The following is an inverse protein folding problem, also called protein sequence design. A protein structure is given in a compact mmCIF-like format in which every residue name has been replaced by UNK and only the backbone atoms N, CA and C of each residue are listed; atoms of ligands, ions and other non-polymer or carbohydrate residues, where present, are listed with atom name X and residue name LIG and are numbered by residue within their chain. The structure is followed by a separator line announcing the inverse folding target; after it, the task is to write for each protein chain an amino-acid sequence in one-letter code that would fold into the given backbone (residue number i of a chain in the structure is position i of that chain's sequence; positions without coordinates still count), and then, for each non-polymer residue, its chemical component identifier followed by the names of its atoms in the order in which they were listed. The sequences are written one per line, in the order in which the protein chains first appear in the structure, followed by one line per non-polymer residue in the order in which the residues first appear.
data_IF_739351611758
#
_entry.id   IF_739351611758
#
_cell.length_a   1.000
_cell.length_b   1.000
_cell.length_c   1.000
_cell.angle_alpha   90.00
_cell.angle_beta   90.00
_cell.angle_gamma   90.00
#
_symmetry.space_group_name_H-M   'P 1'
#
loop_
_entity.id
_entity.type
_entity.pdbx_description
1 polymer ?
#
# COMPACT_ATOMS: atom_id res chain seq x y z
N UNK A 1 -24.96 28.04 8.61
CA UNK A 1 -25.45 27.17 8.12
C UNK A 1 -24.81 27.32 6.46
N UNK A 2 -23.97 26.44 5.81
CA UNK A 2 -24.86 24.88 5.43
C UNK A 2 -23.05 24.04 5.70
N UNK A 3 -23.12 23.04 6.36
CA UNK A 3 -21.85 22.01 6.00
C UNK A 3 -22.21 21.15 5.17
N UNK A 4 -21.42 21.98 3.74
CA UNK A 4 -21.63 20.34 2.96
C UNK A 4 -20.54 19.28 2.04
N UNK A 5 -21.24 18.31 3.87
CA UNK A 5 -20.38 16.86 3.90
C UNK A 5 -21.57 15.89 4.12
N UNK A 6 -21.48 14.97 3.16
CA UNK A 6 -22.69 14.58 2.66
C UNK A 6 -22.19 13.14 3.61
N UNK A 7 -23.41 12.53 4.39
CA UNK A 7 -22.98 11.33 5.34
C UNK A 7 -21.95 10.62 4.62
N UNK A 8 -21.49 9.86 5.49
CA UNK A 8 -20.82 8.89 4.91
C UNK A 8 -21.51 7.66 5.46
N UNK A 9 -21.89 6.50 4.48
CA UNK A 9 -22.88 5.27 4.46
C UNK A 9 -21.47 4.21 4.70
N UNK A 10 -21.31 4.17 6.17
CA UNK A 10 -20.79 2.75 6.69
C UNK A 10 -20.84 1.72 6.23
N UNK A 11 -21.06 1.10 4.97
CA UNK A 11 -21.41 -0.24 4.96
C UNK A 11 -20.95 -0.63 4.15
N UNK A 12 -19.33 -0.84 4.69
CA UNK A 12 -18.67 -2.22 3.20
C UNK A 12 -17.97 -3.04 4.79
N UNK A 13 -18.00 -4.09 4.47
CA UNK A 13 -18.12 -5.61 5.22
C UNK A 13 -16.43 -5.70 5.51
N UNK A 14 -15.47 -4.65 5.10
CA UNK A 14 -13.97 -4.69 5.76
C UNK A 14 -13.73 -3.67 6.86
N UNK A 15 -13.89 -3.69 7.92
CA UNK A 15 -14.13 -3.36 9.61
C UNK A 15 -13.06 -2.09 9.80
N UNK A 16 -11.94 -2.23 9.12
CA UNK A 16 -10.53 -0.98 9.12
C UNK A 16 -10.83 0.61 7.95
N UNK A 17 -11.25 0.29 6.48
CA UNK A 17 -11.88 0.59 5.66
C UNK A 17 -12.52 2.23 6.21
N UNK A 18 -13.40 2.30 6.81
CA UNK A 18 -13.62 3.40 8.08
C UNK A 18 -12.54 3.97 8.85
N UNK A 19 -12.16 3.26 9.27
CA UNK A 19 -10.86 3.57 10.22
C UNK A 19 -9.60 4.39 9.78
N UNK A 20 -9.30 4.36 8.63
CA UNK A 20 -8.68 5.17 8.08
C UNK A 20 -9.45 6.84 7.57
N UNK A 21 -10.33 6.63 7.09
CA UNK A 21 -10.93 7.80 6.71
C UNK A 21 -11.75 8.30 8.06
N UNK A 22 -11.82 7.77 8.85
CA UNK A 22 -11.80 8.37 10.30
C UNK A 22 -10.63 8.89 11.09
N UNK A 23 -9.38 8.02 10.96
CA UNK A 23 -8.22 8.78 11.34
C UNK A 23 -7.67 9.98 10.43
N UNK A 24 -8.11 10.29 9.11
CA UNK A 24 -7.77 11.86 8.17
C UNK A 24 -8.80 13.15 8.41
N UNK A 25 -10.20 12.33 8.75
CA UNK A 25 -11.09 13.56 9.22
C UNK A 25 -10.53 14.22 10.77
N UNK A 26 -10.09 13.14 11.51
CA UNK A 26 -9.36 14.07 12.83
C UNK A 26 -8.23 14.77 12.89
N UNK A 27 -7.53 14.17 11.89
CA UNK A 27 -6.14 15.16 11.67
C UNK A 27 -6.93 15.96 11.15
N UNK A 28 -7.53 16.49 9.96
CA UNK A 28 -8.08 17.58 9.65
C UNK A 28 -8.78 18.53 10.37
N UNK A 29 -9.70 18.03 11.35
CA UNK A 29 -10.29 18.91 12.73
C UNK A 29 -9.88 18.94 13.61
N UNK A 30 -8.80 18.34 13.78
CA UNK A 30 -8.13 18.22 15.24
C UNK A 30 -8.78 19.42 16.34
N UNK A 31 -8.09 20.53 15.99
CA UNK A 31 -8.50 21.82 16.63
C UNK A 31 -9.86 22.08 16.95
N UNK A 32 -11.08 21.50 15.81
CA UNK A 32 -12.10 21.82 16.55
C UNK A 32 -13.09 20.81 17.47
N UNK A 33 -12.51 19.40 17.25
CA UNK A 33 -12.20 18.32 18.36
C UNK A 33 -11.85 18.30 19.56
N UNK A 34 -10.69 19.22 19.26
CA UNK A 34 -10.15 19.91 20.65
C UNK A 34 -11.24 21.20 21.55
N UNK A 35 -11.72 21.78 21.04
CA UNK A 35 -11.93 22.80 21.29
C UNK A 35 -13.61 21.78 22.06
N UNK A 36 -14.55 21.10 21.69
CA UNK A 36 -15.52 20.34 21.53
C UNK A 36 -15.35 19.61 23.02
N UNK A 37 -13.93 18.80 22.99
CA UNK A 37 -13.68 18.20 24.01
C UNK A 37 -12.76 18.47 25.49
N UNK A 38 -12.85 19.89 25.38
CA UNK A 38 -11.97 20.85 26.30
C UNK A 38 -12.74 20.97 27.54
N UNK A 39 -13.98 20.62 27.74
CA UNK A 39 -15.33 20.74 29.13
C UNK A 39 -15.46 19.35 29.28
N UNK A 40 -15.33 18.13 28.34
CA UNK A 40 -15.90 17.15 28.06
C UNK A 40 -14.81 15.86 28.95
N UNK A 41 -13.99 16.33 28.50
CA UNK A 41 -12.60 14.76 28.18
C UNK A 41 -10.96 15.33 28.13
N UNK A 42 -10.31 14.83 29.17
CA UNK A 42 -9.30 15.05 29.21
C UNK A 42 -8.31 14.63 27.35
N UNK A 43 -8.51 13.82 26.71
CA UNK A 43 -8.11 13.83 25.45
C UNK A 43 -7.69 14.95 24.52
N UNK A 44 -8.57 16.34 24.92
CA UNK A 44 -8.26 17.60 24.66
C UNK A 44 -7.05 18.09 24.39
N UNK A 45 -6.25 17.35 25.32
CA UNK A 45 -4.94 18.29 25.78
C UNK A 45 -4.10 17.11 24.60
N UNK A 46 -4.52 16.04 23.83
CA UNK A 46 -3.40 15.53 23.39
C UNK A 46 -3.63 15.99 21.65
N UNK A 47 -4.55 16.64 21.77
CA UNK A 47 -5.01 17.28 20.17
C UNK A 47 -4.37 18.20 19.77
N UNK A 48 -4.09 19.10 21.07
CA UNK A 48 -3.04 20.14 21.28
C UNK A 48 -1.61 20.04 21.73
N UNK A 49 -1.38 18.65 21.45
CA UNK A 49 -0.06 18.33 21.52
C UNK A 49 0.79 17.69 19.82
N UNK A 50 1.67 18.95 19.97
CA UNK A 50 2.30 18.49 18.11
C UNK A 50 3.00 17.47 17.91
N UNK A 51 3.45 16.73 19.10
CA UNK A 51 3.97 15.47 19.02
C UNK A 51 3.03 14.15 18.46
N UNK A 52 1.61 14.45 19.11
CA UNK A 52 0.78 13.07 19.02
C UNK A 52 0.33 13.37 17.69
N UNK A 53 0.03 14.96 16.87
CA UNK A 53 -0.58 15.29 16.06
C UNK A 53 0.38 14.86 15.06
N UNK A 54 1.51 14.79 15.48
CA UNK A 54 2.07 14.87 14.06
C UNK A 54 2.04 13.15 14.17
N UNK A 55 2.15 12.14 15.37
CA UNK A 55 1.66 10.85 15.22
C UNK A 55 0.59 10.47 14.14
N UNK A 56 -0.51 11.22 14.55
CA UNK A 56 -1.79 11.23 14.13
C UNK A 56 -1.76 11.36 12.47
N UNK A 57 -1.74 12.59 11.70
CA UNK A 57 -1.04 12.51 10.45
C UNK A 57 -0.17 11.84 10.10
N UNK A 58 0.40 11.35 10.34
CA UNK A 58 1.35 9.73 9.63
C UNK A 58 0.30 9.01 9.50
N UNK A 59 -0.03 8.10 10.74
CA UNK A 59 -1.20 7.61 10.80
C UNK A 59 -2.08 7.26 9.83
N UNK A 60 -2.79 8.56 9.61
CA UNK A 60 -3.76 9.35 8.87
C UNK A 60 -3.67 8.46 6.83
N UNK A 61 -1.46 9.30 6.68
CA UNK A 61 -1.53 8.81 5.70
C UNK A 61 -1.06 7.65 5.19
N UNK A 62 -0.52 6.74 6.39
CA UNK A 62 -0.34 5.34 5.95
C UNK A 62 -1.56 4.37 5.99
N UNK A 63 -2.67 4.53 6.83
CA UNK A 63 -3.83 4.30 6.93
C UNK A 63 -4.54 4.07 5.35
N UNK A 64 -4.52 5.42 4.88
CA UNK A 64 -4.86 5.61 3.04
C UNK A 64 -4.23 5.08 2.58
N UNK A 65 -3.04 4.83 2.36
CA UNK A 65 -1.78 3.65 1.42
C UNK A 65 -2.30 2.26 1.58
N UNK A 66 -2.50 1.81 2.68
CA UNK A 66 -3.34 0.70 3.05
C UNK A 66 -4.46 0.29 2.82
N UNK A 67 -5.65 1.58 2.61
CA UNK A 67 -6.66 1.78 2.21
C UNK A 67 -6.77 1.55 0.28
N UNK A 68 -5.96 1.89 0.25
CA UNK A 68 -6.01 2.21 -1.36
C UNK A 68 -5.48 0.81 -2.07
N UNK A 69 -4.11 0.30 -1.48
CA UNK A 69 -3.95 -1.24 -1.43
C UNK A 69 -5.10 -2.14 -1.57
N UNK A 70 -5.75 -1.93 -0.30
CA UNK A 70 -6.51 -3.40 -0.49
C UNK A 70 -8.10 -3.31 -1.04
N UNK A 71 -8.48 -1.77 -1.43
CA UNK A 71 -9.54 -1.31 -2.78
C UNK A 71 -8.79 -2.07 -4.39
N UNK A 72 -7.68 -1.96 -4.45
CA UNK A 72 -7.40 -2.65 -5.28
C UNK A 72 -7.39 -3.98 -5.04
N UNK A 73 -7.06 -4.97 -4.23
CA UNK A 73 -7.04 -6.37 -3.95
C UNK A 73 -8.52 -6.55 -3.88
N UNK A 74 -9.42 -6.01 -3.44
CA UNK A 74 -10.96 -6.10 -3.18
C UNK A 74 -11.82 -5.96 -4.83
N UNK A 75 -11.85 -4.73 -5.07
CA UNK A 75 -11.69 -4.61 -6.31
C UNK A 75 -11.66 -5.41 -7.45
N UNK A 76 -12.78 -5.36 -8.43
CA UNK A 76 -12.20 -6.10 -10.07
C UNK A 76 -11.63 -6.01 -10.54
N UNK A 77 -10.44 -4.60 -10.03
CA UNK A 77 -9.24 -4.43 -10.96
C UNK A 77 -7.90 -5.44 -10.96
N UNK A 78 -8.36 -6.34 -9.88
CA UNK A 78 -7.21 -7.62 -9.28
C UNK A 78 -7.61 -8.45 -10.68
N UNK A 79 -7.53 -8.18 -11.53
CA UNK A 79 -8.27 -9.59 -12.51
C UNK A 79 -7.47 -11.13 -12.98
N UNK A 80 -6.14 -10.35 -12.16
CA UNK A 80 -5.66 -12.19 -12.18
C UNK A 80 -4.19 -11.79 -10.71
N UNK A 81 -4.54 -12.94 -10.27
CA UNK A 81 -3.42 -13.67 -9.31
C UNK A 81 -1.88 -12.95 -9.37
N UNK A 82 -1.55 -12.67 -10.62
CA UNK A 82 -0.30 -12.25 -10.99
C UNK A 82 -0.21 -10.44 -10.84
N UNK A 83 -1.56 -9.69 -11.37
CA UNK A 83 -1.55 -8.58 -10.89
C UNK A 83 -1.48 -8.08 -9.67
N UNK A 84 -2.34 -8.62 -8.94
CA UNK A 84 -2.41 -8.71 -7.24
C UNK A 84 -0.66 -9.06 -6.80
N UNK A 85 -0.57 -9.53 -7.22
CA UNK A 85 0.85 -10.28 -6.57
C UNK A 85 2.06 -9.24 -6.87
N UNK A 86 1.81 -8.21 -8.07
CA UNK A 86 2.97 -7.46 -8.59
C UNK A 86 2.36 -6.20 -7.99
N UNK A 87 1.03 -5.75 -7.52
CA UNK A 87 0.79 -5.02 -6.47
C UNK A 87 1.21 -4.88 -5.23
N UNK A 88 1.38 -5.63 -4.92
CA UNK A 88 1.92 -6.51 -2.98
C UNK A 88 3.20 -6.07 -3.37
N UNK A 89 3.65 -6.79 -4.12
CA UNK A 89 5.41 -6.38 -4.12
C UNK A 89 5.77 -4.96 -4.77
N UNK A 90 5.56 -4.49 -5.47
CA UNK A 90 5.01 -3.05 -5.43
C UNK A 90 4.81 -1.82 -4.47
N UNK A 91 4.03 -2.45 -3.69
CA UNK A 91 3.74 -1.40 -2.37
C UNK A 91 4.84 -2.22 -1.30
N UNK A 92 5.31 -3.19 -0.96
CA UNK A 92 6.61 -3.08 -0.42
C UNK A 92 7.56 -2.79 -0.78
N UNK A 93 8.13 -2.45 -1.78
CA UNK A 93 9.14 -1.29 -2.31
C UNK A 93 8.69 -0.16 -2.44
N UNK A 94 7.87 0.24 -2.19
CA UNK A 94 7.18 1.67 -1.85
C UNK A 94 7.59 1.69 -0.23
N UNK A 95 7.09 0.97 0.47
CA UNK A 95 7.28 1.01 2.06
C UNK A 95 8.95 1.65 2.57
N UNK A 96 9.82 0.40 1.70
CA UNK A 96 11.07 0.66 1.74
C UNK A 96 11.77 2.34 1.21
N UNK A 97 11.00 2.39 -0.12
CA UNK A 97 11.10 3.78 -0.22
C UNK A 97 11.03 4.94 0.25
N UNK A 98 9.50 5.16 1.37
CA UNK A 98 9.24 5.87 2.34
C UNK A 98 9.81 5.93 3.54
N UNK A 99 10.44 4.54 3.97
CA UNK A 99 11.47 4.84 4.93
C UNK A 99 12.80 5.68 4.66
N UNK A 100 13.29 5.63 3.44
CA UNK A 100 14.48 5.96 2.79
C UNK A 100 14.13 7.90 2.74
N UNK A 101 12.80 8.48 2.10
CA UNK A 101 12.54 9.31 2.19
C UNK A 101 12.57 10.07 3.57
N UNK A 102 11.56 9.19 4.65
CA UNK A 102 11.59 9.79 6.01
C UNK A 102 12.71 10.01 6.84
N UNK A 103 13.92 9.18 6.56
CA UNK A 103 15.16 9.47 7.42
C UNK A 103 15.57 10.46 6.37
N UNK A 104 15.51 11.23 5.38
CA UNK A 104 15.82 11.92 4.94
C UNK A 104 15.19 13.75 5.26
N UNK A 105 14.09 13.33 6.21
CA UNK A 105 13.54 14.37 5.98
C UNK A 105 12.69 14.35 4.78
N UNK A 106 12.18 13.83 3.99
CA UNK A 106 11.31 14.27 2.72
C UNK A 106 10.15 13.18 3.10
N UNK A 107 9.14 14.68 3.16
CA UNK A 107 7.66 14.50 3.83
C UNK A 107 6.81 14.21 2.70
N UNK A 108 7.24 14.30 1.39
CA UNK A 108 6.22 14.29 0.12
C UNK A 108 5.43 13.04 -0.33
N UNK A 109 5.85 12.22 0.63
CA UNK A 109 4.71 11.11 0.13
C UNK A 109 3.86 10.77 1.56
N UNK A 110 3.63 11.90 2.47
CA UNK A 110 2.67 11.87 3.46
C UNK A 110 2.67 13.01 3.50
N UNK A 111 1.12 13.10 3.11
CA UNK A 111 0.55 14.66 2.53
C UNK A 111 0.16 15.35 3.71
N UNK A 112 -0.85 14.32 4.32
CA UNK A 112 -1.04 15.06 5.55
C UNK A 112 -0.07 15.23 6.57
N UNK A 113 0.71 14.54 6.72
CA UNK A 113 1.71 14.89 7.69
C UNK A 113 2.98 16.56 6.96
N UNK A 114 2.89 16.41 5.54
CA UNK A 114 4.11 17.06 5.28
C UNK A 114 3.03 18.94 5.49
N UNK A 115 1.45 18.70 5.23
CA UNK A 115 0.86 19.86 5.31
C UNK A 115 1.02 20.52 6.84
N UNK A 116 1.24 19.64 7.66
CA UNK A 116 1.07 19.88 9.53
C UNK A 116 2.19 20.22 9.37
N UNK A 117 3.50 19.81 9.02
CA UNK A 117 4.56 20.27 9.11
C UNK A 117 4.79 21.87 9.12
N UNK A 118 4.33 22.16 7.94
CA UNK A 118 4.90 23.16 7.04
C UNK A 118 3.87 24.43 7.54
N UNK A 119 2.49 24.35 7.81
CA UNK A 119 1.89 24.84 8.51
C UNK A 119 1.81 25.51 9.90
N UNK A 120 2.61 24.50 10.93
CA UNK A 120 2.88 24.69 11.90
C UNK A 120 4.14 25.05 12.33
N UNK A 121 4.54 25.45 11.20
CA UNK A 121 6.64 25.11 11.51
C UNK A 121 6.96 24.69 12.19
N UNK A 122 6.28 22.96 12.45
CA UNK A 122 6.74 21.89 13.43
C UNK A 122 8.07 21.56 12.93
N UNK A 123 8.92 21.44 14.27
CA UNK A 123 10.17 20.80 14.45
C UNK A 123 9.85 19.32 14.61
N UNK A 124 10.11 18.55 13.39
CA UNK A 124 10.04 16.94 13.68
C UNK A 124 11.50 16.77 14.13
N UNK A 125 10.81 15.76 15.47
CA UNK A 125 12.20 15.63 16.37
C UNK A 125 12.61 14.20 16.00
N UNK A 126 14.00 13.43 16.16
CA UNK A 126 14.57 12.75 15.33
C UNK A 126 13.91 11.25 15.86
N UNK A 127 13.58 11.53 16.98
CA UNK A 127 12.74 10.37 17.87
C UNK A 127 11.28 10.06 17.13
N UNK A 128 10.88 10.50 16.43
CA UNK A 128 9.37 10.50 15.58
C UNK A 128 9.71 9.98 14.39
N UNK A 129 10.69 10.38 13.29
CA UNK A 129 11.36 10.01 12.72
C UNK A 129 12.37 8.66 12.72
N UNK A 130 12.68 8.01 13.43
CA UNK A 130 12.95 6.99 13.84
C UNK A 130 11.78 5.97 14.08
N UNK A 131 10.72 5.90 15.08
CA UNK A 131 9.31 5.55 15.38
C UNK A 131 8.28 5.77 13.91
N UNK A 132 8.65 6.44 13.20
CA UNK A 132 8.18 6.00 11.80
C UNK A 132 8.51 4.93 11.09
N UNK A 133 10.14 5.31 10.93
CA UNK A 133 11.15 4.28 9.94
C UNK A 133 10.95 2.97 10.51
N UNK A 134 11.04 2.67 11.60
CA UNK A 134 10.72 2.02 12.81
C UNK A 134 9.48 0.81 12.30
N UNK A 135 8.44 1.46 12.08
CA UNK A 135 6.80 0.66 11.70
C UNK A 135 6.90 0.91 10.68
N UNK A 136 7.21 1.79 9.67
CA UNK A 136 7.71 1.09 8.19
C UNK A 136 8.34 0.11 8.15
N UNK A 137 9.43 -0.23 8.68
CA UNK A 137 9.88 -1.23 8.61
C UNK A 137 8.97 -2.81 8.93
N UNK A 138 8.68 -2.74 10.40
CA UNK A 138 8.07 -4.12 10.85
C UNK A 138 6.49 -4.53 10.06
N UNK A 139 6.17 -2.88 9.24
CA UNK A 139 5.11 -3.12 8.31
C UNK A 139 5.48 -4.55 7.19
N UNK A 140 6.60 -3.62 6.32
CA UNK A 140 7.05 -4.57 5.45
C UNK A 140 7.80 -5.92 5.84
N UNK A 141 8.06 -5.86 6.93
CA UNK A 141 8.31 -7.59 7.25
C UNK A 141 6.60 -8.44 7.79
N UNK A 142 5.80 -7.66 7.92
CA UNK A 142 4.37 -8.63 8.38
C UNK A 142 3.88 -8.86 6.56
N UNK A 143 4.25 -8.16 5.88
CA UNK A 143 4.04 -8.33 4.40
C UNK A 143 4.67 -9.37 3.82
N UNK A 144 6.08 -9.37 4.05
CA UNK A 144 7.03 -10.61 3.50
C UNK A 144 6.40 -11.82 4.54
N UNK A 145 5.90 -11.49 5.73
CA UNK A 145 5.57 -12.81 5.93
C UNK A 145 4.31 -13.58 6.06
N UNK A 146 3.39 -12.37 6.20
CA UNK A 146 1.87 -12.94 5.35
C UNK A 146 1.83 -13.42 3.95
N UNK A 147 2.24 -12.85 3.25
CA UNK A 147 2.41 -13.20 1.86
C UNK A 147 3.62 -13.89 1.27
N UNK A 148 4.80 -14.55 1.87
CA UNK A 148 6.04 -15.00 1.27
C UNK A 148 5.59 -16.34 0.84
N UNK A 149 4.82 -17.45 1.35
CA UNK A 149 4.13 -18.89 0.55
C UNK A 149 3.30 -18.35 -0.48
N UNK A 150 2.70 -16.97 -1.18
CA UNK A 150 1.59 -16.92 -1.96
C UNK A 150 2.43 -16.21 -3.27
N UNK A 151 3.47 -15.20 -2.80
CA UNK A 151 4.68 -14.69 -3.60
C UNK A 151 5.73 -16.17 -4.29
N UNK A 152 6.25 -16.78 -3.07
CA UNK A 152 7.28 -17.80 -3.99
C UNK A 152 5.93 -18.90 -4.53
N UNK A 153 5.16 -19.33 -4.71
CA UNK A 153 3.94 -19.52 -5.80
C UNK A 153 4.34 -19.62 -7.01
N UNK A 154 3.33 -18.35 -6.51
CA UNK A 154 3.03 -17.12 -8.16
C UNK A 154 4.81 -17.03 -8.94
N UNK A 155 5.67 -16.73 -7.99
CA UNK A 155 6.82 -16.47 -8.87
C UNK A 155 7.53 -17.80 -9.81
N UNK A 156 6.72 -19.25 -9.15
CA UNK A 156 6.91 -20.44 -9.60
C UNK A 156 5.79 -20.34 -10.82
N UNK A 157 4.96 -19.81 -11.03
CA UNK A 157 3.76 -19.73 -12.29
C UNK A 157 4.27 -18.67 -12.94
N UNK A 158 5.50 -18.06 -13.44
CA UNK A 158 5.18 -17.21 -13.92
C UNK A 158 5.73 -16.90 -15.52
N UNK A 159 5.85 -18.59 -15.77
CA UNK A 159 6.10 -18.76 -17.27
C UNK A 159 4.16 -18.80 -17.44
N UNK A 160 3.26 -19.08 -16.94
CA UNK A 160 2.00 -18.70 -17.15
C UNK A 160 1.65 -17.23 -17.98
N UNK A 161 2.31 -16.46 -17.60
CA UNK A 161 2.14 -14.90 -18.15
C UNK A 161 3.40 -14.75 -19.28
N UNK A 162 4.27 -15.66 -19.40
CA UNK A 162 4.96 -15.51 -20.64
C UNK A 162 6.12 -17.04 -20.77
N UNK A 163 5.99 -17.56 -21.52
CA UNK A 163 6.52 -19.08 -21.58
C UNK A 163 7.60 -18.87 -22.18
N UNK A 164 7.74 -17.95 -22.77
CA UNK A 164 9.34 -17.83 -23.63
C UNK A 164 10.31 -16.85 -22.58
N UNK A 165 10.31 -17.11 -21.42
CA UNK A 165 10.91 -16.45 -20.31
C UNK A 165 12.32 -17.59 -19.97
N UNK A 166 13.55 -17.04 -20.14
CA UNK A 166 15.06 -17.80 -19.86
C UNK A 166 14.40 -18.66 -18.10
N UNK A 167 14.38 -19.08 -17.91
CA UNK A 167 15.19 -20.01 -16.39
C UNK A 167 14.02 -19.80 -15.79
N UNK A 168 12.79 -20.24 -15.87
CA UNK A 168 11.87 -20.28 -14.85
C UNK A 168 11.70 -21.31 -14.19
N UNK A 169 11.57 -21.43 -12.85
CA UNK A 169 11.49 -22.53 -11.82
C UNK A 169 10.07 -22.67 -12.02
N UNK A 170 9.48 -23.41 -12.80
CA UNK A 170 8.43 -23.61 -12.82
C UNK A 170 7.15 -24.63 -12.26
N UNK A 171 7.76 -25.23 -11.29
CA UNK A 171 6.59 -26.26 -10.22
C UNK A 171 6.21 -27.29 -10.91
N UNK A 172 6.16 -27.80 -12.17
CA UNK A 172 5.28 -28.39 -12.95
C UNK A 172 6.22 -30.08 -12.61
N UNK A 173 5.32 -31.08 -13.50
CA UNK A 173 6.28 -32.34 -14.10
C UNK A 173 7.54 -32.32 -14.82
N UNK A 174 8.18 -33.14 -14.74
CA UNK A 174 9.57 -33.33 -15.74
C UNK A 174 8.82 -33.09 -17.16
N UNK A 175 8.12 -34.30 -17.43
CA UNK A 175 7.21 -33.95 -18.46
C UNK A 175 6.75 -32.56 -19.42
N UNK A 176 5.56 -32.03 -18.17
CA UNK A 176 5.53 -30.87 -18.66
C UNK A 176 6.83 -29.75 -18.40
N UNK A 177 7.85 -30.21 -18.24
CA UNK A 177 9.08 -28.85 -18.05
C UNK A 177 9.61 -29.50 -19.64
N UNK A 178 9.87 -30.13 -20.12
CA UNK A 178 10.39 -30.66 -21.41
C UNK A 178 9.48 -29.68 -22.41
N UNK A 179 7.83 -30.09 -22.44
CA UNK A 179 7.02 -29.49 -23.41
C UNK A 179 6.93 -28.35 -23.06
N UNK A 180 7.11 -27.73 -22.33
CA UNK A 180 7.62 -26.05 -22.05
C UNK A 180 8.88 -25.69 -22.54
N UNK A 181 9.99 -26.13 -22.15
CA UNK A 181 11.30 -26.03 -23.08
C UNK A 181 11.21 -26.11 -24.50
N UNK A 182 10.10 -26.67 -25.11
CA UNK A 182 10.38 -26.85 -26.54
C UNK A 182 9.38 -25.70 -27.03
N UNK A 183 8.42 -25.51 -26.22
CA UNK A 183 7.74 -24.24 -26.70
C UNK A 183 8.57 -23.21 -26.16
N UNK A 184 9.50 -22.41 -25.34
CA UNK A 184 10.38 -21.58 -25.28
C UNK A 184 11.06 -21.55 -26.22
N UNK A 185 11.73 -22.64 -27.05
CA UNK A 185 12.51 -22.35 -28.16
C UNK A 185 11.79 -22.31 -29.54
N UNK A 186 10.77 -21.97 -29.50
CA UNK A 186 10.13 -22.15 -30.85
C UNK A 186 10.17 -20.51 -31.13
N UNK A 187 10.61 -20.20 -32.07
CA UNK A 187 10.97 -18.48 -32.37
C UNK A 187 10.02 -18.11 -33.32
N UNK A 188 9.08 -18.90 -34.05
CA UNK A 188 7.47 -18.69 -34.30
C UNK A 188 6.38 -18.10 -33.39
N UNK A 189 6.42 -19.12 -32.64
CA UNK A 189 5.39 -19.01 -31.91
C UNK A 189 5.60 -17.94 -30.84
N UNK A 190 7.38 -17.67 -30.66
CA UNK A 190 7.65 -16.42 -29.72
C UNK A 190 7.21 -14.96 -30.30
N UNK A 191 7.37 -15.16 -31.88
CA UNK A 191 7.22 -13.32 -32.71
C UNK A 191 5.54 -13.33 -32.69
N UNK A 192 5.07 -14.94 -33.10
CA UNK A 192 3.50 -14.68 -32.96
C UNK A 192 2.48 -13.78 -31.23
N UNK A 193 3.48 -14.62 -30.21
CA UNK A 193 3.13 -14.49 -28.81
C UNK A 193 3.44 -12.49 -28.84
N UNK A 194 4.45 -12.25 -29.24
CA UNK A 194 4.62 -10.78 -29.15
C UNK A 194 3.98 -9.70 -29.95
N UNK A 195 3.14 -10.41 -30.81
CA UNK A 195 3.25 -9.38 -31.79
C UNK A 195 1.18 -9.16 -31.60
N UNK A 196 0.58 -10.28 -30.61
CA UNK A 196 -0.96 -10.05 -30.17
C UNK A 196 -1.77 -10.48 -31.31
N UNK A 197 -0.91 -11.61 -32.03
CA UNK A 197 -2.24 -11.94 -32.93
C UNK A 197 -3.20 -13.27 -33.02
N UNK A 198 -3.16 -13.22 -31.53
CA UNK A 198 -4.07 -14.55 -30.90
C UNK A 198 -5.25 -14.14 -31.25
N UNK A 199 -5.49 -13.33 -31.46
CA UNK A 199 -7.15 -12.96 -31.59
C UNK A 199 -7.67 -12.94 -33.09
N UNK A 200 -6.80 -13.05 -34.33
CA UNK A 200 -7.62 -13.55 -35.75
C UNK A 200 -7.82 -14.70 -36.41
N UNK A 201 -7.75 -15.87 -35.69
CA UNK A 201 -8.00 -17.33 -36.82
C UNK A 201 -9.15 -17.97 -35.75
#
# INVERSE_FOLDING_TARGET
MRSDHKSLLLHTEIRWLPRGQVLTRLAERHEEVAIFLEDNSDFAKYLRDEEFVLRLTYLADIFSKLNDLNLYLQGTEGISIFAIHEKIRGFMKKLVLWKNCINKRNYDRFETFEIFVMENKAKVDDGIIIEISEHLNKLNESFEFYFHKVMNTIQQKRWIMNPFQPDVTTGISTKAGEELIDLSEDSSLKMTFNTGIWCLS
#
